data_IF_855799125367
#
_entry.id   IF_855799125367
#
_cell.length_a   1.000
_cell.length_b   1.000
_cell.length_c   1.000
_cell.angle_alpha   90.00
_cell.angle_beta   90.00
_cell.angle_gamma   90.00
#
_symmetry.space_group_name_H-M   'P 1'
#
loop_
_entity.id
_entity.type
_entity.pdbx_description
1 polymer ?
#
# COMPACT_ATOMS: atom_id res chain seq x y z
N UNK A 1 -6.43 20.14 -18.31
CA UNK A 1 -5.99 20.43 -17.39
C UNK A 1 -4.94 21.59 -17.22
N UNK A 2 -6.04 23.07 -15.97
CA UNK A 2 -5.16 23.50 -15.68
C UNK A 2 -4.19 23.53 -15.07
N UNK A 3 -3.60 24.76 -14.59
CA UNK A 3 -2.18 24.91 -13.32
C UNK A 3 -2.81 24.05 -12.36
N UNK A 4 -1.89 23.59 -11.85
CA UNK A 4 -1.80 22.80 -10.25
C UNK A 4 -2.53 23.93 -8.97
N UNK A 5 -3.88 23.99 -8.50
CA UNK A 5 -3.94 24.73 -7.60
C UNK A 5 -4.46 23.82 -6.14
N UNK A 6 -4.86 22.59 -6.32
CA UNK A 6 -4.96 21.89 -5.16
C UNK A 6 -3.23 21.23 -4.65
N UNK A 7 -3.28 20.72 -3.33
CA UNK A 7 -2.64 20.01 -2.58
C UNK A 7 -2.40 18.96 -2.49
N UNK A 8 -1.78 18.50 -2.49
CA UNK A 8 -1.94 16.53 -2.38
C UNK A 8 -2.69 15.82 -1.54
N UNK A 9 -2.71 16.60 -0.33
CA UNK A 9 -3.56 15.78 1.24
C UNK A 9 -4.69 15.92 0.52
N UNK A 10 -5.30 17.13 -0.23
CA UNK A 10 -6.54 17.23 -0.37
C UNK A 10 -7.11 16.52 -1.46
N UNK A 11 -6.19 16.19 -2.54
CA UNK A 11 -6.55 15.09 -3.63
C UNK A 11 -6.60 13.76 -3.15
N UNK A 12 -5.69 13.63 -2.46
CA UNK A 12 -6.00 11.95 -1.52
C UNK A 12 -7.47 12.18 -0.79
N UNK A 13 -7.69 12.71 0.02
CA UNK A 13 -8.65 12.82 0.71
C UNK A 13 -10.32 13.11 -0.49
N UNK A 14 -9.82 13.61 -1.15
CA UNK A 14 -10.91 13.92 -2.08
C UNK A 14 -11.49 12.48 -2.57
N UNK A 15 -9.95 12.13 -3.03
CA UNK A 15 -9.83 10.66 -3.60
C UNK A 15 -10.67 9.50 -2.81
N UNK A 16 -10.37 9.79 -1.37
CA UNK A 16 -11.14 8.67 -0.50
C UNK A 16 -12.37 8.23 -0.37
N UNK A 17 -13.15 9.84 -0.74
CA UNK A 17 -14.36 10.07 -0.43
C UNK A 17 -15.38 9.53 -1.54
N UNK A 18 -14.39 10.19 -3.17
CA UNK A 18 -14.63 9.61 -4.21
C UNK A 18 -15.15 8.20 -4.14
N UNK A 19 -13.89 7.28 -3.79
CA UNK A 19 -14.23 6.13 -3.68
C UNK A 19 -14.95 5.42 -2.91
N UNK A 20 -15.56 5.54 -1.19
CA UNK A 20 -16.73 5.65 -1.13
C UNK A 20 -18.28 5.51 -1.72
N UNK A 21 -18.37 7.09 -2.15
CA UNK A 21 -19.82 7.56 -2.98
C UNK A 21 -19.64 6.53 -4.34
N UNK A 22 -18.74 5.87 -4.51
CA UNK A 22 -19.05 5.16 -5.76
C UNK A 22 -18.66 3.44 -5.39
N UNK A 23 -18.80 2.97 -4.02
CA UNK A 23 -19.28 2.07 -3.48
C UNK A 23 -18.23 1.53 -2.85
N UNK A 24 -16.65 1.56 -3.31
CA UNK A 24 -15.57 0.93 -2.43
C UNK A 24 -15.30 1.33 -0.93
N UNK A 25 -15.52 0.45 0.03
CA UNK A 25 -15.29 0.65 1.18
C UNK A 25 -14.15 0.35 2.20
N UNK A 26 -13.63 0.71 3.26
CA UNK A 26 -12.11 0.61 4.04
C UNK A 26 -11.02 0.48 2.90
N UNK A 27 -11.04 1.75 2.23
CA UNK A 27 -9.86 1.81 1.28
C UNK A 27 -8.96 2.93 2.24
N UNK A 28 -7.66 2.73 1.84
CA UNK A 28 -6.57 3.45 2.40
C UNK A 28 -5.60 3.70 1.67
N UNK A 29 -5.25 5.27 1.44
CA UNK A 29 -4.54 5.38 0.59
C UNK A 29 -2.84 4.85 0.57
N UNK A 30 -2.07 4.76 -0.16
CA UNK A 30 -0.85 3.99 0.23
C UNK A 30 0.10 5.16 0.00
N UNK A 31 0.65 5.01 -1.46
CA UNK A 31 1.60 6.26 -2.41
C UNK A 31 0.73 6.44 -3.28
N UNK A 32 1.44 7.84 -4.00
CA UNK A 32 0.90 9.06 -4.55
C UNK A 32 2.27 9.56 -5.30
N UNK A 33 1.94 9.61 -6.61
CA UNK A 33 2.73 9.95 -7.56
C UNK A 33 2.23 11.31 -8.18
N UNK A 34 3.06 12.57 -8.14
CA UNK A 34 2.58 13.55 -8.37
C UNK A 34 3.40 13.92 -9.93
N UNK A 35 2.69 14.40 -10.91
CA UNK A 35 3.10 15.29 -12.15
C UNK A 35 2.69 16.08 -12.39
N UNK A 36 2.67 17.51 -11.64
CA UNK A 36 2.41 18.72 -11.68
C UNK A 36 1.36 18.95 -11.33
N UNK A 37 0.04 18.94 -12.81
CA UNK A 37 -0.95 18.99 -12.72
C UNK A 37 -1.84 17.91 -12.75
N UNK A 38 -1.45 16.68 -12.20
CA UNK A 38 -2.28 15.61 -12.15
C UNK A 38 -1.60 15.06 -10.85
N UNK A 39 -2.64 14.15 -10.14
CA UNK A 39 -2.08 13.15 -9.03
C UNK A 39 -2.25 11.83 -9.33
N UNK A 40 -1.57 10.86 -9.24
CA UNK A 40 -2.17 8.99 -9.30
C UNK A 40 -1.53 8.55 -7.77
N UNK A 41 -3.20 8.30 -7.08
CA UNK A 41 -2.90 8.14 -5.96
C UNK A 41 -3.54 6.74 -5.74
N UNK A 42 -2.84 5.65 -5.54
CA UNK A 42 -2.66 4.40 -4.91
C UNK A 42 -4.01 4.15 -3.68
N UNK A 43 -5.08 3.57 -3.68
CA UNK A 43 -5.25 2.89 -2.51
C UNK A 43 -5.64 1.57 -2.37
N UNK A 44 -5.36 0.74 -1.12
CA UNK A 44 -5.67 -0.62 -0.94
C UNK A 44 -6.92 -0.87 -0.28
N UNK A 45 -6.86 -2.17 0.34
CA UNK A 45 -8.76 -2.32 1.06
C UNK A 45 -7.95 -2.73 2.65
N UNK A 46 -8.34 -2.54 3.20
CA UNK A 46 -8.08 -3.07 4.40
C UNK A 46 -9.23 -3.97 5.45
N UNK A 47 -9.02 -4.91 5.94
CA UNK A 47 -9.81 -5.86 6.40
C UNK A 47 -9.35 -5.60 8.18
N UNK A 48 -9.77 -5.03 8.71
CA UNK A 48 -9.43 -4.87 10.21
C UNK A 48 -7.87 -3.57 9.89
N UNK A 49 -7.17 -3.98 10.10
CA UNK A 49 -5.92 -3.23 10.85
C UNK A 49 -4.94 -4.05 9.56
N UNK A 50 -5.27 -4.56 8.60
CA UNK A 50 -4.59 -5.40 7.94
C UNK A 50 -4.78 -4.91 6.17
N UNK A 51 -3.69 -4.39 5.62
CA UNK A 51 -3.68 -3.91 4.50
C UNK A 51 -3.74 -5.47 3.42
N UNK A 52 -4.41 -5.10 2.25
CA UNK A 52 -4.56 -6.20 1.20
C UNK A 52 -4.47 -5.93 0.09
N UNK A 53 -2.92 -5.60 -0.40
CA UNK A 53 -2.18 -5.39 -1.58
C UNK A 53 -3.12 -5.66 -2.77
N UNK A 54 -3.22 -7.16 -2.85
CA UNK A 54 -3.66 -7.39 -4.17
C UNK A 54 -4.80 -6.54 -4.72
N UNK A 55 -5.56 -5.55 -3.31
CA UNK A 55 -7.14 -5.30 -3.38
C UNK A 55 -7.02 -3.41 -3.55
N UNK A 56 -6.22 -3.35 -4.98
CA UNK A 56 -5.67 -2.12 -5.34
C UNK A 56 -6.75 -1.03 -6.18
N UNK A 57 -6.91 -0.02 -6.26
CA UNK A 57 -7.42 0.86 -6.93
C UNK A 57 -6.45 1.99 -6.57
N UNK A 58 -6.21 2.05 -8.14
CA UNK A 58 -5.21 4.02 -8.67
C UNK A 58 -6.70 4.78 -8.69
N UNK A 59 -6.55 6.30 -8.35
CA UNK A 59 -7.65 7.46 -9.09
C UNK A 59 -5.70 8.08 -9.79
N UNK A 60 -6.75 8.64 -10.84
CA UNK A 60 -5.69 9.69 -11.28
C UNK A 60 -7.04 11.01 -11.11
N UNK A 61 -6.23 12.20 -10.27
CA UNK A 61 -6.76 13.05 -9.91
C UNK A 61 -5.72 14.61 -11.14
N UNK A 62 -7.43 15.48 -11.35
CA UNK A 62 -6.24 17.12 -11.82
C UNK A 62 -6.42 17.72 -10.35
N UNK A 63 -4.81 18.18 -10.36
CA UNK A 63 -4.46 19.63 -9.14
C UNK A 63 -5.19 20.43 -9.39
N UNK A 64 -6.34 21.02 -11.08
CA UNK A 64 -6.90 22.66 -11.04
C UNK A 64 -7.90 22.45 -10.28
N UNK A 65 -8.67 21.52 -10.72
CA UNK A 65 -10.65 21.24 -9.88
C UNK A 65 -10.53 19.61 -9.27
N UNK A 66 -9.74 18.99 -8.93
CA UNK A 66 -9.85 17.73 -7.99
C UNK A 66 -10.76 16.81 -8.92
N UNK A 67 -10.73 16.89 -10.41
CA UNK A 67 -11.71 16.34 -10.97
C UNK A 67 -10.95 14.62 -11.56
N UNK A 68 -11.81 13.80 -11.29
CA UNK A 68 -11.36 12.14 -11.26
C UNK A 68 -11.37 12.04 -12.77
N UNK A 69 -10.08 11.90 -12.82
CA UNK A 69 -9.74 11.81 -14.72
C UNK A 69 -9.76 10.48 -14.67
N UNK A 70 -9.30 9.38 -14.18
CA UNK A 70 -9.05 8.30 -14.33
C UNK A 70 -9.37 7.13 -12.91
N UNK A 71 -9.26 5.66 -13.34
CA UNK A 71 -9.74 4.59 -12.19
C UNK A 71 -9.26 3.82 -13.05
N UNK A 72 -8.31 2.74 -12.06
CA UNK A 72 -8.03 1.46 -12.49
C UNK A 72 -8.20 0.46 -11.35
N UNK A 73 -8.92 -0.16 -11.22
CA UNK A 73 -9.64 -1.00 -10.44
C UNK A 73 -9.63 -2.60 -10.95
N UNK A 74 -8.84 -2.75 -11.85
CA UNK A 74 -8.91 -3.98 -12.71
C UNK A 74 -8.63 -5.50 -11.35
N UNK A 75 -7.15 -4.65 -10.13
CA UNK A 75 -6.77 -5.66 -9.34
C UNK A 75 -7.95 -6.26 -8.25
N UNK A 76 -8.44 -4.93 -7.92
CA UNK A 76 -9.52 -5.31 -6.90
C UNK A 76 -10.60 -6.05 -7.51
N UNK A 77 -10.83 -6.01 -8.76
CA UNK A 77 -12.16 -6.96 -9.48
C UNK A 77 -12.04 -7.89 -9.42
N UNK A 78 -10.73 -8.30 -9.89
CA UNK A 78 -9.95 -10.00 -9.55
C UNK A 78 -10.03 -10.35 -8.55
N UNK A 79 -9.37 -9.45 -7.68
CA UNK A 79 -8.93 -10.41 -6.50
C UNK A 79 -10.11 -9.81 -4.78
N UNK A 80 -10.75 -9.36 -4.74
CA UNK A 80 -11.09 -8.58 -3.30
C UNK A 80 -12.25 -9.64 -3.39
N UNK A 81 -12.19 -9.81 -2.02
CA UNK A 81 -13.47 -10.51 -1.21
C UNK A 81 -13.86 -9.91 0.03
N UNK A 82 -15.28 -10.11 0.04
CA UNK A 82 -15.55 -9.13 1.27
C UNK A 82 -14.55 -9.50 2.62
N UNK A 83 -14.63 -10.39 2.78
CA UNK A 83 -13.92 -10.74 3.97
C UNK A 83 -13.23 -12.41 3.90
N UNK A 84 -11.89 -12.14 4.35
CA UNK A 84 -11.00 -13.27 3.90
C UNK A 84 -11.27 -14.26 5.04
N UNK A 85 -10.77 -15.44 5.25
CA UNK A 85 -11.10 -16.11 5.84
C UNK A 85 -9.47 -16.39 6.76
N UNK A 86 -8.83 -16.95 8.11
CA UNK A 86 -7.79 -17.27 8.75
C UNK A 86 -7.28 -16.57 8.57
N UNK A 87 -7.57 -14.85 8.78
CA UNK A 87 -6.80 -13.63 8.86
C UNK A 87 -5.67 -13.41 10.31
N UNK A 88 -5.07 -14.47 10.44
CA UNK A 88 -4.69 -14.40 11.82
C UNK A 88 -2.59 -15.03 11.93
N UNK A 89 -2.02 -14.50 12.39
CA UNK A 89 -0.53 -14.67 12.47
C UNK A 89 -0.18 -16.05 13.28
N UNK A 90 0.76 -16.92 13.02
CA UNK A 90 1.01 -17.72 14.02
C UNK A 90 1.74 -17.73 14.66
N UNK A 91 2.68 -17.15 14.18
CA UNK A 91 3.51 -16.79 15.02
C UNK A 91 3.91 -14.93 15.36
N UNK A 92 4.30 -14.78 16.34
CA UNK A 92 4.28 -13.69 17.08
C UNK A 92 5.40 -12.41 16.05
N UNK A 93 4.96 -11.08 16.23
CA UNK A 93 5.66 -10.00 16.17
C UNK A 93 7.28 -9.81 16.20
N UNK A 94 7.57 -10.28 17.43
CA UNK A 94 8.65 -10.72 18.40
C UNK A 94 9.41 -11.88 17.34
N UNK A 95 8.90 -13.07 17.08
CA UNK A 95 9.33 -14.06 16.30
C UNK A 95 9.65 -13.38 15.15
N UNK A 96 9.16 -12.83 14.27
CA UNK A 96 9.09 -12.41 13.04
C UNK A 96 9.99 -11.24 12.61
N UNK A 97 10.09 -10.36 13.67
CA UNK A 97 11.07 -9.19 13.84
C UNK A 97 12.60 -10.25 13.83
N UNK A 98 12.58 -11.47 14.76
CA UNK A 98 14.57 -11.77 14.94
C UNK A 98 14.82 -12.31 13.44
N UNK A 99 13.71 -12.63 12.60
CA UNK A 99 13.98 -12.74 11.17
C UNK A 99 14.30 -11.51 10.00
N UNK A 100 14.23 -10.48 10.40
CA UNK A 100 14.72 -9.05 10.06
C UNK A 100 15.96 -8.93 10.44
N UNK A 101 16.84 -8.43 9.34
CA UNK A 101 18.15 -8.44 9.65
C UNK A 101 18.69 -7.03 10.64
N UNK A 102 19.52 -7.62 11.13
CA UNK A 102 19.80 -6.69 12.32
C UNK A 102 20.47 -5.36 12.20
N UNK A 103 20.46 -4.98 11.26
CA UNK A 103 21.28 -3.86 10.57
C UNK A 103 20.24 -2.96 10.17
N UNK A 104 18.91 -3.42 10.18
CA UNK A 104 18.07 -2.68 9.65
C UNK A 104 16.99 -1.96 11.19
N UNK A 105 17.21 -0.49 11.24
CA UNK A 105 16.43 0.50 12.05
C UNK A 105 14.69 0.14 11.52
N UNK A 106 14.46 -0.53 12.42
CA UNK A 106 13.05 -0.63 12.46
C UNK A 106 11.98 0.14 12.98
N UNK A 107 11.21 1.01 12.33
CA UNK A 107 10.43 2.44 12.55
C UNK A 107 8.68 1.57 12.53
N UNK A 108 8.45 0.70 11.90
CA UNK A 108 7.14 0.52 12.06
C UNK A 108 6.53 -0.84 11.61
N UNK A 109 5.84 -1.66 11.84
CA UNK A 109 5.26 -2.66 12.05
C UNK A 109 4.24 -2.84 12.15
N UNK A 110 3.49 -3.54 10.93
CA UNK A 110 1.79 -3.91 10.69
C UNK A 110 1.44 -5.14 10.05
N UNK A 111 -0.02 -5.70 9.76
CA UNK A 111 0.29 -6.81 9.54
C UNK A 111 -0.41 -6.45 7.68
N UNK A 112 -0.19 -7.34 6.60
CA UNK A 112 -0.72 -7.31 5.31
C UNK A 112 -0.35 -8.29 4.64
N UNK A 113 -1.37 -8.36 3.72
CA UNK A 113 -1.74 -9.38 2.84
C UNK A 113 -1.19 -9.22 1.51
N UNK A 114 0.35 -9.96 0.89
CA UNK A 114 0.74 -9.53 -0.36
C UNK A 114 0.28 -10.86 -1.46
N UNK A 115 0.84 -10.76 -2.65
CA UNK A 115 0.94 -12.10 -3.56
C UNK A 115 2.18 -12.40 -3.95
N UNK A 116 1.74 -13.67 -3.84
CA UNK A 116 3.09 -14.48 -4.07
C UNK A 116 2.90 -14.60 -5.64
N UNK A 117 4.20 -14.94 -6.49
CA UNK A 117 4.82 -15.28 -7.52
C UNK A 117 3.72 -16.48 -7.79
N UNK A 118 2.71 -17.14 -7.30
CA UNK A 118 1.90 -18.19 -8.22
C UNK A 118 0.71 -17.61 -7.58
N UNK A 119 0.46 -16.55 -7.85
CA UNK A 119 -0.68 -15.32 -7.74
C UNK A 119 -1.61 -16.15 -6.50
N UNK A 120 -1.03 -16.35 -5.38
CA UNK A 120 -1.15 -16.92 -4.01
C UNK A 120 -1.52 -15.39 -3.07
N UNK A 121 -2.19 -15.85 -2.17
CA UNK A 121 -1.74 -14.24 -0.97
C UNK A 121 -1.29 -15.25 0.17
N UNK A 122 -0.55 -14.31 0.82
CA UNK A 122 -0.14 -14.46 2.07
C UNK A 122 0.31 -13.54 2.80
N UNK A 123 -0.09 -14.03 4.18
CA UNK A 123 -0.40 -13.14 5.14
C UNK A 123 1.23 -12.45 5.90
N UNK A 124 1.83 -11.61 6.06
CA UNK A 124 3.16 -10.95 6.42
C UNK A 124 2.66 -9.72 7.45
N UNK A 125 3.89 -10.31 8.03
CA UNK A 125 4.44 -8.85 8.93
C UNK A 125 4.64 -7.66 8.09
N UNK A 126 4.76 -7.00 7.85
CA UNK A 126 5.63 -5.82 7.30
C UNK A 126 6.08 -4.94 7.95
N UNK A 127 7.22 -5.19 7.66
CA UNK A 127 8.45 -4.21 8.66
C UNK A 127 9.34 -2.83 7.64
N UNK A 128 8.66 -1.63 8.12
CA UNK A 128 9.45 -0.59 7.44
C UNK A 128 10.55 -0.68 8.34
N UNK A 129 11.80 -0.44 7.75
CA UNK A 129 13.04 0.40 8.60
C UNK A 129 14.02 0.98 7.42
N UNK A 130 15.18 1.50 8.02
CA UNK A 130 15.84 2.25 7.24
C UNK A 130 17.47 1.64 8.14
N UNK A 131 18.38 1.76 6.96
CA UNK A 131 20.24 0.72 6.78
C UNK A 131 20.72 2.37 5.91
N UNK A 132 21.23 2.37 6.37
CA UNK A 132 22.18 3.22 5.76
C UNK A 132 22.29 4.29 5.04
N UNK A 133 20.53 5.75 5.21
CA UNK A 133 20.12 6.65 4.94
C UNK A 133 18.82 6.37 4.08
N UNK A 134 18.62 4.59 3.40
CA UNK A 134 17.50 4.07 2.88
C UNK A 134 17.07 3.00 3.51
N UNK A 135 15.56 3.62 2.90
CA UNK A 135 14.12 3.12 3.52
C UNK A 135 13.71 1.66 2.72
N UNK A 136 13.33 0.53 3.42
CA UNK A 136 12.97 -0.71 3.11
C UNK A 136 12.10 -1.24 3.39
N UNK A 137 11.16 -2.40 3.03
CA UNK A 137 10.03 -2.65 3.61
C UNK A 137 10.58 -4.47 3.40
N UNK A 138 10.30 -5.11 4.81
CA UNK A 138 10.45 -6.65 4.55
C UNK A 138 9.11 -7.22 5.25
N UNK A 139 8.76 -8.17 4.28
CA UNK A 139 7.86 -8.78 4.84
C UNK A 139 8.23 -10.52 5.21
N UNK A 140 8.18 -11.08 6.59
CA UNK A 140 7.94 -12.09 7.08
C UNK A 140 6.64 -12.99 6.92
N UNK A 141 6.83 -13.83 6.37
CA UNK A 141 5.44 -14.67 6.95
C UNK A 141 5.35 -14.93 7.38
N UNK A 142 3.75 -14.46 8.13
CA UNK A 142 3.35 -14.81 9.42
C UNK A 142 3.17 -15.99 10.12
N UNK A 143 2.94 -16.47 9.23
CA UNK A 143 3.11 -18.38 9.67
C UNK A 143 3.97 -19.11 9.95
N UNK A 144 4.94 -18.97 8.91
CA UNK A 144 6.18 -19.63 9.35
C UNK A 144 7.66 -19.00 9.41
N UNK A 145 7.15 -17.71 9.71
CA UNK A 145 8.96 -16.79 9.46
C UNK A 145 10.00 -16.45 8.17
N UNK A 146 9.27 -16.94 7.52
CA UNK A 146 10.12 -16.88 6.16
C UNK A 146 10.34 -15.29 5.53
N UNK A 147 11.47 -15.21 5.25
CA UNK A 147 11.01 -13.73 4.31
C UNK A 147 10.93 -13.90 2.98
N UNK A 148 9.45 -13.57 2.75
CA UNK A 148 9.06 -13.55 1.55
C UNK A 148 8.97 -12.34 0.51
N UNK A 149 9.39 -11.18 0.93
CA UNK A 149 9.94 -10.15 0.02
C UNK A 149 10.90 -8.95 0.93
N UNK A 150 11.52 -8.13 -0.10
CA UNK A 150 12.48 -7.14 0.88
C UNK A 150 12.20 -6.25 -0.60
N UNK A 151 11.78 -5.15 -0.46
CA UNK A 151 11.70 -3.59 -1.50
C UNK A 151 12.67 -2.80 -0.63
N UNK A 152 13.06 -1.77 -1.61
CA UNK A 152 13.71 -0.22 -1.49
C UNK A 152 12.70 0.60 -1.57
N UNK A 153 12.67 1.52 -0.86
CA UNK A 153 11.74 2.65 -1.03
C UNK A 153 12.60 3.88 -1.83
N UNK A 154 12.45 4.04 -2.48
CA UNK A 154 12.80 5.34 -3.64
C UNK A 154 12.57 6.15 -3.67
N UNK A 155 12.93 7.74 -3.28
CA UNK A 155 12.12 8.92 -3.70
C UNK A 155 12.94 8.94 -5.51
N UNK A 156 11.86 9.44 -6.17
CA UNK A 156 12.22 10.06 -7.14
C UNK A 156 11.37 11.72 -7.38
N UNK A 157 11.63 12.20 -8.43
CA UNK A 157 10.71 13.54 -8.47
C UNK A 157 9.08 13.94 -8.82
N UNK A 158 9.24 12.66 -8.78
CA UNK A 158 7.28 12.17 -9.07
C UNK A 158 6.72 11.72 -7.62
N UNK A 159 7.51 11.39 -6.63
CA UNK A 159 6.91 10.72 -5.58
C UNK A 159 8.06 9.21 -4.99
N UNK A 160 7.27 8.71 -3.92
CA UNK A 160 8.07 7.32 -3.59
C UNK A 160 7.98 6.11 -4.47
N UNK A 161 8.83 5.78 -4.79
CA UNK A 161 8.28 3.93 -5.05
C UNK A 161 9.44 3.37 -4.47
N UNK A 162 8.41 1.73 -4.96
CA UNK A 162 9.19 0.58 -4.44
C UNK A 162 9.54 -0.20 -5.40
N UNK A 163 11.20 -0.85 -5.19
CA UNK A 163 11.78 -1.72 -6.25
C UNK A 163 11.75 -2.95 -5.25
#
# INVERSE_FOLDING_TARGET
IGKATLNIQKAIDDGSKFLRKIGYKNMEPTYTLNYGNTAVVSYVYKQGDIAIYPDQVKLKIALDDGSIIGIESEKFLVSHVEKREMISPKISEAKAREKVGTRLKINKVSLAIIPTQMNKEVLCYEFLGSYKGKDFIVYINASTGYEQKIMEIIDTPNGKLTI
#
